data_IF_505303546388
#
_entry.id   IF_505303546388
#
_cell.length_a   1.000
_cell.length_b   1.000
_cell.length_c   1.000
_cell.angle_alpha   90.00
_cell.angle_beta   90.00
_cell.angle_gamma   90.00
#
_symmetry.space_group_name_H-M   'P 1'
#
loop_
_entity.id
_entity.type
_entity.pdbx_description
1 polymer ?
#
# COMPACT_ATOMS: atom_id res chain seq x y z
N UNK A 1 8.37 -6.24 -8.41
CA UNK A 1 7.86 -6.26 -10.14
C UNK A 1 6.84 -5.21 -10.07
N UNK A 2 7.23 -4.78 -11.28
CA UNK A 2 5.96 -3.59 -11.31
C UNK A 2 4.88 -3.79 -11.61
N UNK A 3 3.52 -3.33 -11.65
CA UNK A 3 2.33 -3.61 -12.24
C UNK A 3 1.43 -2.63 -12.41
N UNK A 4 1.30 -2.07 -13.66
CA UNK A 4 0.38 -0.82 -14.07
C UNK A 4 -0.67 -1.19 -14.24
N UNK A 5 -1.78 -0.51 -14.21
CA UNK A 5 -2.94 0.00 -14.70
C UNK A 5 -3.74 1.31 -14.94
N UNK A 6 -4.29 1.35 -16.70
CA UNK A 6 -4.88 2.12 -16.90
C UNK A 6 -6.41 2.24 -16.21
N UNK A 7 -7.17 3.93 -16.40
CA UNK A 7 -8.38 3.87 -16.42
C UNK A 7 -8.64 3.83 -14.94
N UNK A 8 -10.06 4.19 -14.82
CA UNK A 8 -11.03 4.20 -13.86
C UNK A 8 -10.83 2.70 -12.83
N UNK A 9 -11.04 2.64 -11.38
CA UNK A 9 -11.38 1.65 -10.72
C UNK A 9 -12.28 1.05 -10.71
N UNK A 10 -12.86 0.17 -11.31
CA UNK A 10 -14.08 -0.60 -10.82
C UNK A 10 -14.32 -0.51 -9.25
N UNK A 11 -14.89 -0.16 -8.14
CA UNK A 11 -15.41 -0.55 -6.61
C UNK A 11 -15.68 -2.36 -6.62
N UNK A 12 -14.76 -2.71 -5.56
CA UNK A 12 -14.75 -4.43 -5.53
C UNK A 12 -15.73 -5.42 -4.99
N UNK A 13 -16.69 -3.80 -4.13
CA UNK A 13 -17.84 -4.62 -3.01
C UNK A 13 -18.92 -5.21 -3.70
N UNK A 14 -19.58 -4.30 -5.27
CA UNK A 14 -20.56 -4.58 -6.19
C UNK A 14 -20.20 -5.76 -6.65
N UNK A 15 -19.11 -6.24 -7.06
CA UNK A 15 -18.70 -7.87 -7.63
C UNK A 15 -18.53 -8.56 -6.59
N UNK A 16 -18.34 -8.35 -5.27
CA UNK A 16 -18.13 -9.24 -4.27
C UNK A 16 -19.48 -10.05 -3.63
N UNK A 17 -20.58 -8.75 -3.64
CA UNK A 17 -21.84 -8.83 -3.53
C UNK A 17 -22.64 -9.99 -4.77
N UNK A 18 -22.34 -9.90 -5.68
CA UNK A 18 -22.94 -10.28 -6.69
C UNK A 18 -22.34 -11.79 -7.16
N UNK A 19 -20.95 -12.05 -6.48
CA UNK A 19 -20.52 -13.28 -6.25
C UNK A 19 -21.25 -13.75 -4.88
N UNK A 20 -21.42 -13.20 -4.05
CA UNK A 20 -21.97 -14.15 -2.73
C UNK A 20 -23.41 -14.68 -3.42
N UNK A 21 -24.11 -13.48 -4.19
CA UNK A 21 -25.93 -14.35 -4.74
C UNK A 21 -25.59 -15.42 -5.75
N UNK A 22 -24.57 -14.93 -6.81
CA UNK A 22 -24.74 -15.93 -7.46
C UNK A 22 -23.72 -17.41 -7.66
N UNK A 23 -23.15 -17.24 -6.56
CA UNK A 23 -21.85 -18.39 -6.39
C UNK A 23 -22.15 -19.26 -5.26
N UNK A 24 -22.35 -18.43 -4.05
CA UNK A 24 -23.04 -18.74 -2.88
C UNK A 24 -24.36 -19.10 -2.29
N UNK A 25 -25.21 -18.86 -3.38
CA UNK A 25 -26.73 -19.16 -3.39
C UNK A 25 -27.03 -17.88 -1.98
N UNK A 26 -26.31 -16.77 -2.00
CA UNK A 26 -26.42 -15.60 -0.93
C UNK A 26 -28.15 -15.01 -1.33
N UNK A 27 -29.05 -15.33 -0.02
CA UNK A 27 -29.92 -14.57 0.41
C UNK A 27 -29.91 -13.52 1.20
N UNK A 28 -29.98 -12.18 0.56
CA UNK A 28 -29.90 -10.86 1.58
C UNK A 28 -30.96 -11.08 2.51
N UNK A 29 -30.56 -10.40 3.54
CA UNK A 29 -31.78 -10.32 4.73
C UNK A 29 -32.14 -8.79 5.00
N UNK A 30 -31.97 -8.12 4.52
CA UNK A 30 -32.19 -6.70 4.48
C UNK A 30 -33.58 -6.20 3.62
N UNK A 31 -34.09 -6.80 2.75
CA UNK A 31 -34.91 -6.79 1.96
C UNK A 31 -36.13 -7.92 2.35
N UNK A 32 -35.88 -8.79 2.95
CA UNK A 32 -36.61 -9.73 3.69
C UNK A 32 -37.67 -9.63 4.95
N UNK A 33 -37.24 -8.84 5.99
CA UNK A 33 -37.77 -8.52 7.54
C UNK A 33 -36.78 -6.99 7.66
N UNK A 34 -37.70 -6.41 7.92
CA UNK A 34 -36.96 -4.73 8.07
C UNK A 34 -35.65 -4.36 9.03
N UNK A 35 -35.29 -3.10 8.48
CA UNK A 35 -34.11 -2.81 8.63
C UNK A 35 -33.87 -2.70 10.57
N UNK A 36 -34.21 -2.97 11.13
CA UNK A 36 -34.09 -2.52 12.94
C UNK A 36 -33.47 -3.35 13.68
N UNK A 37 -33.56 -4.70 13.00
CA UNK A 37 -32.39 -5.81 14.05
C UNK A 37 -31.23 -6.11 13.43
N UNK A 38 -30.20 -5.89 14.10
CA UNK A 38 -28.69 -6.02 13.99
C UNK A 38 -28.52 -7.45 13.00
N UNK A 39 -28.57 -7.57 12.08
CA UNK A 39 -28.27 -9.04 11.68
C UNK A 39 -26.86 -8.92 10.96
N UNK A 40 -27.00 -9.91 10.00
CA UNK A 40 -25.96 -10.65 9.04
C UNK A 40 -26.23 -9.71 8.19
N UNK A 41 -25.70 -9.33 6.87
CA UNK A 41 -26.03 -9.18 5.80
C UNK A 41 -26.65 -10.05 4.66
N UNK A 42 -25.72 -11.53 4.68
CA UNK A 42 -26.09 -12.37 3.86
C UNK A 42 -26.83 -14.14 4.17
N UNK A 43 -27.25 -14.49 4.00
CA UNK A 43 -27.01 -16.03 4.56
C UNK A 43 -26.73 -16.94 2.83
N UNK A 44 -25.46 -17.99 3.31
CA UNK A 44 -25.50 -18.16 2.04
C UNK A 44 -25.74 -19.62 2.30
N UNK A 45 -25.42 -20.63 1.00
CA UNK A 45 -24.93 -22.12 1.31
C UNK A 45 -26.14 -23.36 1.98
N UNK A 46 -27.77 -22.53 1.96
CA UNK A 46 -28.57 -23.33 2.22
C UNK A 46 -28.73 -22.82 3.88
N UNK A 47 -28.33 -21.54 4.20
CA UNK A 47 -28.11 -21.49 6.48
C UNK A 47 -26.80 -21.59 6.69
N UNK A 48 -25.87 -22.71 6.20
CA UNK A 48 -24.33 -22.59 6.58
C UNK A 48 -23.82 -21.68 6.95
N UNK A 49 -24.04 -20.65 6.33
CA UNK A 49 -22.99 -19.32 6.48
C UNK A 49 -23.50 -18.23 6.35
N UNK A 50 -23.44 -17.76 7.42
CA UNK A 50 -23.50 -15.59 7.29
C UNK A 50 -22.27 -15.07 7.41
N UNK A 51 -22.54 -13.65 6.36
CA UNK A 51 -21.75 -13.03 6.03
C UNK A 51 -22.16 -11.96 6.21
N UNK A 52 -21.21 -11.01 6.90
CA UNK A 52 -21.41 -9.53 7.31
C UNK A 52 -20.02 -9.26 6.28
N UNK A 53 -20.31 -8.18 5.54
CA UNK A 53 -19.72 -7.46 4.33
C UNK A 53 -18.85 -6.06 4.80
N UNK A 54 -18.01 -5.91 5.22
CA UNK A 54 -17.33 -4.35 5.48
C UNK A 54 -16.26 -3.87 4.26
N UNK A 55 -16.17 -2.72 3.57
CA UNK A 55 -15.42 -2.20 3.01
C UNK A 55 -14.61 -1.26 3.89
N UNK A 56 -13.53 -1.06 3.16
CA UNK A 56 -12.29 -0.20 3.76
C UNK A 56 -12.34 0.90 3.22
N UNK A 57 -13.29 2.03 3.09
CA UNK A 57 -13.44 2.96 2.09
C UNK A 57 -12.57 4.28 2.44
N UNK A 58 -12.79 3.87 3.71
CA UNK A 58 -12.00 5.63 4.52
C UNK A 58 -10.15 4.78 3.87
N UNK A 59 -9.76 5.70 3.12
CA UNK A 59 -8.33 5.47 2.56
C UNK A 59 -7.30 5.86 4.02
N UNK A 60 -7.34 5.74 4.86
CA UNK A 60 -6.75 5.97 6.00
C UNK A 60 -5.66 6.72 6.14
N UNK A 61 -5.02 7.60 5.16
CA UNK A 61 -4.34 8.73 4.73
C UNK A 61 -4.73 9.64 5.23
N UNK A 62 -6.05 10.48 5.59
CA UNK A 62 -5.91 11.11 6.83
C UNK A 62 -5.38 10.69 8.29
N UNK A 63 -5.48 9.54 8.59
CA UNK A 63 -5.11 9.19 10.15
C UNK A 63 -3.69 8.80 9.55
N UNK A 64 -3.19 8.50 8.74
CA UNK A 64 -1.51 8.27 8.53
C UNK A 64 -0.91 10.02 8.38
N UNK A 65 -1.71 10.49 7.73
CA UNK A 65 -0.85 11.92 7.47
C UNK A 65 -0.99 12.58 9.28
N UNK A 66 -1.82 12.43 9.57
CA UNK A 66 -1.81 13.11 10.75
C UNK A 66 -0.95 12.87 11.76
N UNK A 67 -0.27 11.15 11.97
CA UNK A 67 0.99 10.56 12.53
C UNK A 67 2.19 11.19 11.98
N UNK A 68 2.24 11.36 10.53
CA UNK A 68 2.99 12.07 9.70
C UNK A 68 3.63 13.22 10.16
N UNK A 69 2.78 14.06 10.75
CA UNK A 69 2.72 15.27 10.64
C UNK A 69 3.35 15.25 12.17
N UNK A 70 2.94 14.73 13.01
CA UNK A 70 3.46 14.22 14.38
C UNK A 70 4.79 13.65 14.57
N UNK A 71 5.39 13.11 13.58
CA UNK A 71 6.06 12.32 13.18
C UNK A 71 7.43 13.41 12.61
N UNK A 72 6.78 13.88 11.24
CA UNK A 72 7.53 14.99 11.09
C UNK A 72 7.98 15.91 11.81
N UNK A 73 7.70 16.43 12.72
CA UNK A 73 8.14 17.06 13.84
C UNK A 73 9.23 16.57 14.65
N UNK A 74 9.55 15.63 14.74
CA UNK A 74 10.56 14.79 15.22
C UNK A 74 12.12 15.31 14.73
N UNK A 75 13.17 15.65 15.22
CA UNK A 75 14.44 16.49 14.75
C UNK A 75 14.76 15.23 14.44
N UNK A 76 14.94 14.09 14.13
CA UNK A 76 15.60 12.64 13.60
C UNK A 76 14.50 11.96 12.48
N UNK A 77 13.50 13.09 11.89
CA UNK A 77 12.66 12.56 10.88
C UNK A 77 13.65 12.52 9.45
N UNK A 78 13.61 11.55 9.05
CA UNK A 78 14.45 11.97 7.76
C UNK A 78 13.59 12.50 6.63
N UNK A 79 14.91 13.10 5.84
CA UNK A 79 14.25 14.20 5.12
C UNK A 79 14.52 13.46 3.42
N UNK A 80 13.45 13.18 2.44
CA UNK A 80 13.64 12.93 1.43
C UNK A 80 13.55 14.18 -0.01
N UNK A 81 13.98 13.89 -0.85
CA UNK A 81 13.90 14.62 -2.09
C UNK A 81 12.37 14.09 -2.53
N UNK A 82 11.33 14.16 -3.02
CA UNK A 82 10.37 13.86 -3.63
C UNK A 82 9.52 12.93 -2.52
N UNK A 83 9.22 12.02 -3.28
CA UNK A 83 8.52 10.97 -2.15
C UNK A 83 9.54 9.01 -2.06
N UNK A 84 9.33 9.28 -0.49
CA UNK A 84 10.02 7.93 -0.58
C UNK A 84 8.98 6.32 0.11
N UNK A 85 9.17 4.95 -0.14
CA UNK A 85 8.42 3.91 0.58
C UNK A 85 8.57 4.10 2.01
N UNK A 86 7.09 4.40 2.72
CA UNK A 86 7.15 4.50 4.48
C UNK A 86 8.21 3.44 5.16
N UNK A 87 8.39 1.89 5.03
CA UNK A 87 9.78 2.07 5.14
C UNK A 87 11.00 2.56 5.19
N UNK A 88 11.43 3.03 4.36
CA UNK A 88 12.78 4.09 3.91
C UNK A 88 12.74 5.02 5.20
N UNK A 89 11.52 5.46 5.54
CA UNK A 89 11.37 6.60 6.68
C UNK A 89 11.77 6.05 7.91
N UNK A 90 10.76 5.26 8.45
CA UNK A 90 10.70 4.07 9.19
C UNK A 90 12.62 3.64 9.64
N UNK A 91 13.18 3.07 8.67
CA UNK A 91 14.21 2.84 8.45
C UNK A 91 15.56 3.54 9.16
N UNK A 92 15.05 5.39 8.01
CA UNK A 92 15.91 6.58 8.97
C UNK A 92 15.41 6.83 10.10
N UNK A 93 15.33 6.29 10.90
CA UNK A 93 14.88 6.92 12.39
C UNK A 93 15.40 6.53 13.45
N UNK A 94 15.25 7.58 14.35
CA UNK A 94 16.52 6.77 15.34
C UNK A 94 15.87 5.31 16.49
N UNK A 95 14.16 5.47 16.03
CA UNK A 95 14.05 4.16 16.62
C UNK A 95 12.63 3.73 16.11
N UNK A 96 13.70 3.10 15.10
CA UNK A 96 12.69 2.11 14.04
C UNK A 96 11.47 1.46 14.67
N UNK A 97 11.69 0.92 15.73
CA UNK A 97 10.51 -0.19 16.08
C UNK A 97 9.19 0.41 16.82
N UNK A 98 9.63 1.46 17.18
CA UNK A 98 8.45 2.30 18.24
C UNK A 98 7.69 3.05 16.86
N UNK A 99 8.50 3.78 16.33
CA UNK A 99 8.00 4.30 14.86
C UNK A 99 6.59 3.19 13.94
N UNK A 100 7.78 2.16 13.61
CA UNK A 100 6.90 0.65 13.23
C UNK A 100 5.51 1.08 13.87
N UNK A 101 5.61 0.39 14.95
CA UNK A 101 4.61 0.05 15.96
C UNK A 101 2.99 1.17 15.60
N UNK A 102 3.94 2.50 15.72
CA UNK A 102 2.70 3.28 15.84
C UNK A 102 1.86 3.71 14.52
N UNK A 103 2.78 3.14 13.46
CA UNK A 103 2.11 3.46 12.23
C UNK A 103 1.33 1.87 12.41
N UNK A 104 1.90 1.23 12.31
CA UNK A 104 0.97 -0.04 12.25
C UNK A 104 -0.25 -0.26 13.36
N UNK A 105 0.04 0.47 14.29
CA UNK A 105 -1.68 0.40 15.26
C UNK A 105 -2.45 1.79 14.28
N UNK A 106 -1.94 2.18 13.50
CA UNK A 106 -3.01 3.72 12.76
C UNK A 106 -3.63 2.60 11.91
N UNK A 107 -2.78 1.99 11.12
CA UNK A 107 -3.41 1.48 10.11
C UNK A 107 -4.58 0.90 10.60
N UNK A 108 -4.16 -0.50 11.67
CA UNK A 108 -4.82 -1.35 12.48
C UNK A 108 -6.30 -0.74 13.08
N UNK A 109 -6.09 0.72 13.56
CA UNK A 109 -7.51 1.05 13.73
C UNK A 109 -8.46 0.57 12.76
N UNK A 110 -8.10 1.36 11.56
CA UNK A 110 -8.84 1.38 10.37
C UNK A 110 -9.56 -0.41 9.77
N UNK A 111 -8.63 -1.46 10.27
CA UNK A 111 -9.29 -2.46 9.87
C UNK A 111 -9.92 -3.01 11.34
N UNK A 112 -9.56 -2.54 12.74
CA UNK A 112 -10.15 -3.07 14.14
C UNK A 112 -11.64 -2.46 13.98
N UNK A 113 -12.19 -1.36 13.22
CA UNK A 113 -12.99 -0.84 13.58
C UNK A 113 -14.54 -1.56 12.74
N UNK A 114 -14.22 -1.99 11.45
CA UNK A 114 -14.92 -2.90 11.01
C UNK A 114 -15.14 -3.67 11.52
N UNK A 115 -14.18 -4.78 11.66
CA UNK A 115 -14.00 -6.23 12.68
C UNK A 115 -14.62 -6.06 13.87
N UNK A 116 -14.62 -4.82 14.93
CA UNK A 116 -15.37 -5.14 15.68
C UNK A 116 -17.24 -4.45 15.52
N UNK A 117 -17.47 -4.26 14.13
CA UNK A 117 -18.79 -3.37 13.78
C UNK A 117 -19.52 -5.46 13.38
N UNK A 118 -18.54 -5.52 13.15
CA UNK A 118 -19.25 -6.96 12.24
C UNK A 118 -19.03 -8.09 13.48
N UNK A 119 -18.43 -8.12 14.20
CA UNK A 119 -18.52 -9.17 15.79
C UNK A 119 -19.76 -8.60 15.72
N UNK A 120 -20.38 -7.80 16.49
CA UNK A 120 -21.52 -7.59 16.95
C UNK A 120 -22.78 -8.07 16.24
N UNK A 121 -22.58 -7.61 15.20
CA UNK A 121 -23.75 -8.01 14.09
C UNK A 121 -24.15 -9.56 14.15
N UNK A 122 -22.97 -10.46 13.74
CA UNK A 122 -22.36 -11.44 13.47
C UNK A 122 -23.13 -12.81 15.24
N UNK A 123 -22.83 -11.78 16.13
CA UNK A 123 -22.94 -12.02 17.61
C UNK A 123 -24.81 -12.30 17.70
N UNK A 124 -24.78 -10.56 17.52
CA UNK A 124 -26.47 -11.05 17.40
C UNK A 124 -27.69 -11.47 16.46
N UNK A 125 -26.86 -11.56 15.68
CA UNK A 125 -27.18 -12.69 14.34
C UNK A 125 -27.40 -14.09 14.75
N UNK A 126 -26.32 -14.63 15.46
CA UNK A 126 -26.50 -15.89 15.74
C UNK A 126 -27.77 -16.03 17.26
N UNK A 127 -27.47 -15.20 17.72
CA UNK A 127 -28.81 -14.73 19.34
C UNK A 127 -30.30 -15.13 18.37
N UNK A 128 -30.12 -14.38 17.92
CA UNK A 128 -31.94 -14.52 16.67
C UNK A 128 -32.19 -15.21 16.34
N UNK A 129 -30.96 -16.47 15.47
CA UNK A 129 -31.50 -17.51 14.52
C UNK A 129 -30.67 -18.60 14.97
N UNK A 130 -30.61 -18.96 16.02
CA UNK A 130 -29.90 -19.96 16.36
C UNK A 130 -29.63 -20.97 15.66
N UNK A 131 -28.76 -21.59 15.18
CA UNK A 131 -28.54 -22.75 14.18
C UNK A 131 -27.08 -23.17 14.71
N UNK A 132 -27.37 -24.50 15.14
CA UNK A 132 -25.91 -25.57 15.77
C UNK A 132 -24.59 -25.53 15.06
N UNK A 133 -25.03 -25.26 13.56
CA UNK A 133 -23.79 -25.56 12.12
C UNK A 133 -23.89 -24.57 11.31
N UNK A 134 -23.61 -23.37 11.72
CA UNK A 134 -23.61 -22.06 11.16
C UNK A 134 -22.23 -21.54 11.23
N UNK A 135 -21.87 -21.04 10.71
CA UNK A 135 -20.12 -20.50 10.28
C UNK A 135 -20.51 -19.01 10.02
N UNK A 136 -20.22 -17.84 10.70
CA UNK A 136 -19.87 -16.36 11.09
C UNK A 136 -18.82 -16.44 10.12
N UNK A 137 -19.02 -15.21 9.13
CA UNK A 137 -17.41 -14.91 8.03
C UNK A 137 -17.96 -13.45 8.33
N UNK A 138 -17.01 -12.55 8.33
CA UNK A 138 -16.32 -11.46 7.71
C UNK A 138 -15.60 -11.75 6.29
N UNK A 139 -16.19 -10.56 5.20
CA UNK A 139 -15.73 -10.28 4.07
C UNK A 139 -15.29 -8.79 4.62
N UNK A 140 -14.04 -9.02 4.16
CA UNK A 140 -13.56 -7.29 4.39
C UNK A 140 -12.60 -7.12 3.11
N UNK A 141 -13.34 -6.18 2.10
CA UNK A 141 -13.13 -5.33 1.14
C UNK A 141 -12.15 -4.18 1.47
N UNK A 142 -10.74 -4.43 0.58
CA UNK A 142 -10.24 -2.86 -0.03
C UNK A 142 -10.79 -2.42 -1.05
N UNK A 143 -11.41 -1.27 -0.85
CA UNK A 143 -11.64 -0.32 -2.07
C UNK A 143 -10.70 -0.05 -3.02
N UNK A 144 -9.10 -0.20 -2.97
CA UNK A 144 -7.94 0.21 -3.58
C UNK A 144 -7.26 1.31 -2.78
N UNK A 145 -7.09 0.80 -1.48
CA UNK A 145 -6.15 1.51 -0.64
C UNK A 145 -4.46 0.55 -0.49
N UNK A 146 -3.79 1.68 -1.05
CA UNK A 146 -2.32 0.72 -1.14
C UNK A 146 -1.81 0.52 0.96
N UNK A 147 -2.18 1.02 1.47
CA UNK A 147 -1.76 1.32 2.72
C UNK A 147 -2.31 -0.18 3.77
N UNK A 148 -3.60 -0.58 3.14
CA UNK A 148 -4.04 -2.10 3.37
C UNK A 148 -3.66 -3.35 2.51
N UNK A 149 -2.04 -3.60 2.55
CA UNK A 149 -1.82 -4.79 1.99
C UNK A 149 -1.96 -5.85 2.81
N UNK A 150 -1.86 -6.93 1.65
CA UNK A 150 -2.69 -8.07 2.37
C UNK A 150 -1.80 -8.95 3.61
N UNK A 151 -0.46 -8.09 3.77
CA UNK A 151 0.37 -8.75 4.57
C UNK A 151 0.26 -7.90 6.23
N UNK A 152 -0.28 -6.55 6.07
CA UNK A 152 0.14 -5.66 7.16
C UNK A 152 -1.99 -6.52 7.85
N UNK A 153 -2.47 -6.36 7.04
CA UNK A 153 -4.04 -6.88 7.30
C UNK A 153 -4.01 -8.23 7.35
N UNK A 154 -3.29 -9.38 7.24
CA UNK A 154 -3.58 -10.40 7.38
C UNK A 154 -2.86 -10.36 9.41
N UNK A 155 -2.21 -9.71 9.70
CA UNK A 155 -0.91 -9.20 10.86
C UNK A 155 -1.49 -9.04 11.83
N UNK A 156 -2.62 -7.99 11.19
CA UNK A 156 -3.69 -7.04 12.58
C UNK A 156 -4.53 -7.97 12.47
N UNK A 157 -4.80 -8.90 11.56
CA UNK A 157 -6.50 -9.56 11.50
C UNK A 157 -6.06 -10.58 12.63
N UNK A 158 -5.27 -11.71 12.43
CA UNK A 158 -4.56 -12.70 13.40
C UNK A 158 -4.28 -12.40 14.37
N UNK A 159 -3.53 -11.14 15.07
CA UNK A 159 -3.33 -10.68 16.13
C UNK A 159 -5.13 -10.55 16.96
N UNK A 160 -5.36 -9.48 16.09
CA UNK A 160 -7.21 -9.17 16.99
C UNK A 160 -8.06 -10.85 17.26
N UNK A 161 -7.87 -11.71 15.96
CA UNK A 161 -8.84 -13.01 16.46
C UNK A 161 -8.27 -13.95 17.89
N UNK A 162 -6.94 -13.34 17.87
CA UNK A 162 -6.46 -14.40 18.89
C UNK A 162 -6.49 -13.58 20.51
N UNK A 163 -6.62 -12.75 20.11
CA UNK A 163 -6.61 -11.67 21.55
C UNK A 163 -7.73 -12.09 22.62
N UNK A 164 -7.37 -12.11 23.69
CA UNK A 164 -8.75 -12.51 24.98
C UNK A 164 -8.88 -11.27 25.50
N UNK A 165 -10.22 -11.00 26.39
CA UNK A 165 -10.53 -10.66 26.93
C UNK A 165 -11.17 -11.18 28.43
N UNK A 166 -10.70 -10.89 29.72
CA UNK A 166 -11.17 -11.85 30.72
C UNK A 166 -11.13 -13.56 30.53
N UNK A 167 -9.92 -13.96 29.65
CA UNK A 167 -9.66 -14.93 29.34
C UNK A 167 -10.53 -15.78 28.02
N UNK A 168 -11.59 -15.01 27.49
CA UNK A 168 -12.80 -15.47 26.39
C UNK A 168 -12.06 -14.78 25.10
N UNK A 169 -12.25 -14.99 24.13
CA UNK A 169 -11.76 -14.84 22.66
C UNK A 169 -12.82 -13.45 22.20
N UNK A 170 -12.08 -12.14 21.80
CA UNK A 170 -12.54 -10.79 22.00
C UNK A 170 -13.58 -11.11 20.72
N UNK A 171 -13.41 -11.77 19.78
CA UNK A 171 -14.27 -11.77 18.45
C UNK A 171 -14.57 -12.75 18.19
N UNK A 172 -15.18 -13.50 19.28
CA UNK A 172 -16.25 -14.72 19.44
C UNK A 172 -17.41 -14.93 18.76
N UNK A 173 -17.98 -13.80 17.45
CA UNK A 173 -18.36 -13.82 16.76
C UNK A 173 -18.37 -14.34 15.48
N UNK A 174 -17.54 -14.34 15.29
CA UNK A 174 -16.08 -14.63 14.01
C UNK A 174 -16.04 -15.64 13.85
N UNK A 175 -16.26 -17.29 12.71
CA UNK A 175 -15.73 -18.03 12.42
C UNK A 175 -13.79 -17.78 11.88
N UNK A 176 -13.93 -17.17 10.95
CA UNK A 176 -13.55 -16.92 9.60
C UNK A 176 -13.37 -15.48 9.40
N UNK A 177 -12.48 -14.96 8.83
CA UNK A 177 -12.35 -13.31 7.85
C UNK A 177 -11.94 -13.73 6.92
N UNK A 178 -12.31 -13.21 5.12
CA UNK A 178 -12.13 -13.37 3.87
C UNK A 178 -11.56 -11.85 4.08
N UNK A 179 -10.66 -11.47 3.40
CA UNK A 179 -10.10 -10.30 3.02
C UNK A 179 -9.73 -10.35 1.63
N UNK A 180 -10.25 -9.46 0.84
CA UNK A 180 -10.04 -9.05 -0.30
C UNK A 180 -9.25 -7.88 -1.08
N UNK A 181 -8.70 -7.38 -2.07
CA UNK A 181 -7.99 -6.57 -2.67
C UNK A 181 -7.17 -6.66 -4.04
N UNK A 182 -7.89 -5.88 -4.94
CA UNK A 182 -7.10 -6.01 -6.56
C UNK A 182 -6.61 -4.70 -6.81
N UNK A 183 -5.60 -4.26 -5.51
CA UNK A 183 -4.58 -3.23 -5.22
C UNK A 183 -3.42 -3.54 -5.32
N UNK A 184 -3.07 -4.71 -4.57
CA UNK A 184 -2.42 -5.53 -4.68
C UNK A 184 -2.23 -6.99 -5.53
N UNK A 185 -1.29 -7.12 -6.34
CA UNK A 185 -1.01 -8.33 -6.94
C UNK A 185 0.29 -9.06 -7.01
N UNK A 186 0.26 -10.41 -7.50
CA UNK A 186 1.74 -10.89 -8.33
C UNK A 186 1.64 -11.75 -9.61
N UNK A 187 2.65 -12.10 -9.53
CA UNK A 187 2.30 -12.84 -11.10
C UNK A 187 3.06 -14.50 -10.89
N UNK A 188 2.18 -15.40 -11.30
CA UNK A 188 2.12 -16.28 -11.08
C UNK A 188 1.82 -17.10 -12.11
N UNK A 189 2.41 -18.17 -13.34
CA UNK A 189 2.37 -18.85 -14.83
C UNK A 189 2.40 -17.48 -15.32
N UNK A 190 2.77 -16.18 -15.34
CA UNK A 190 2.62 -15.60 -16.22
C UNK A 190 1.50 -14.42 -16.36
N UNK A 191 0.74 -14.87 -15.41
CA UNK A 191 -0.57 -14.24 -15.27
C UNK A 191 -0.68 -13.17 -13.91
N UNK A 192 -1.50 -12.08 -13.91
CA UNK A 192 -1.69 -11.10 -12.48
C UNK A 192 -2.89 -12.15 -11.89
N UNK A 193 -2.45 -12.03 -10.53
CA UNK A 193 -2.82 -13.11 -9.44
C UNK A 193 -3.25 -11.61 -7.98
N UNK A 194 -4.35 -12.19 -7.68
CA UNK A 194 -4.81 -10.90 -6.69
C UNK A 194 -5.12 -11.84 -5.26
N UNK A 195 -4.79 -11.57 -4.40
CA UNK A 195 -4.25 -12.26 -2.80
C UNK A 195 -6.12 -12.32 -2.34
N UNK A 196 -6.31 -13.29 -1.89
CA UNK A 196 -7.68 -13.68 -0.72
C UNK A 196 -7.14 -14.21 0.30
N UNK A 197 -7.11 -13.61 1.14
CA UNK A 197 -6.00 -13.92 2.47
C UNK A 197 -7.27 -14.59 3.64
N UNK A 198 -7.03 -15.27 4.17
CA UNK A 198 -8.36 -15.84 4.76
C UNK A 198 -7.85 -16.07 6.41
N UNK A 199 -8.31 -15.60 7.53
CA UNK A 199 -7.63 -15.24 8.83
C UNK A 199 -8.73 -16.25 9.38
N UNK A 200 -8.51 -17.18 10.12
CA UNK A 200 -9.22 -18.06 10.91
C UNK A 200 -9.87 -17.79 12.45
N UNK A 201 -10.82 -18.00 12.89
CA UNK A 201 -11.19 -17.47 14.17
C UNK A 201 -11.47 -18.38 15.40
N UNK A 202 -11.13 -18.67 16.64
CA UNK A 202 -11.07 -19.46 17.68
C UNK A 202 -11.77 -20.78 17.55
N UNK A 203 -12.74 -20.70 16.71
CA UNK A 203 -13.77 -21.43 16.86
C UNK A 203 -13.62 -22.54 15.75
N UNK A 204 -12.11 -22.47 14.92
CA UNK A 204 -12.34 -23.16 13.67
C UNK A 204 -10.98 -24.50 14.36
N UNK A 205 -10.05 -24.24 15.35
CA UNK A 205 -9.14 -24.87 16.19
C UNK A 205 -10.65 -26.15 16.92
N UNK A 206 -11.54 -26.15 17.03
CA UNK A 206 -12.22 -26.76 17.79
C UNK A 206 -13.26 -27.24 16.91
N UNK A 207 -13.05 -27.25 15.66
CA UNK A 207 -14.35 -27.64 14.46
C UNK A 207 -13.60 -27.48 13.23
N UNK A 208 -12.53 -28.37 12.66
CA UNK A 208 -11.96 -28.11 11.25
C UNK A 208 -12.87 -28.25 10.22
N UNK A 209 -14.27 -28.82 10.03
CA UNK A 209 -14.96 -28.52 8.79
C UNK A 209 -15.50 -27.47 8.62
N UNK A 210 -15.34 -26.13 9.56
CA UNK A 210 -15.68 -24.49 9.50
C UNK A 210 -14.50 -24.37 8.23
N UNK A 211 -13.44 -24.53 8.36
CA UNK A 211 -12.25 -24.15 7.63
C UNK A 211 -12.79 -25.18 6.05
N UNK A 212 -13.31 -25.99 5.69
CA UNK A 212 -13.82 -26.53 4.40
C UNK A 212 -14.70 -25.14 3.74
N UNK A 213 -15.57 -25.11 4.71
CA UNK A 213 -16.50 -23.95 4.36
C UNK A 213 -16.17 -23.03 4.31
N UNK A 214 -15.21 -22.00 5.29
CA UNK A 214 -14.06 -21.04 4.60
C UNK A 214 -13.52 -20.88 3.19
N UNK A 215 -12.95 -21.90 2.89
CA UNK A 215 -12.39 -22.43 2.22
C UNK A 215 -13.09 -22.27 0.82
N UNK A 216 -14.34 -22.63 0.80
CA UNK A 216 -15.04 -22.44 -0.53
C UNK A 216 -15.62 -21.13 -0.78
N UNK A 217 -15.04 -20.04 -0.47
CA UNK A 217 -15.23 -18.28 -0.58
C UNK A 217 -14.49 -18.29 -1.65
N UNK A 218 -12.88 -18.85 -1.23
CA UNK A 218 -11.77 -18.46 -2.07
C UNK A 218 -11.79 -19.38 -3.11
N UNK A 219 -11.72 -20.38 -3.19
CA UNK A 219 -12.22 -21.10 -4.49
C UNK A 219 -12.81 -21.42 -5.16
N UNK A 220 -14.01 -20.60 -4.96
CA UNK A 220 -15.38 -20.01 -6.15
C UNK A 220 -15.49 -18.85 -6.65
N UNK A 221 -14.63 -18.04 -5.75
CA UNK A 221 -14.35 -16.55 -6.29
C UNK A 221 -12.82 -16.68 -7.01
N UNK A 222 -11.99 -17.41 -6.93
CA UNK A 222 -10.91 -17.61 -7.88
C UNK A 222 -11.68 -17.63 -9.44
N UNK A 223 -12.38 -19.08 -9.28
CA UNK A 223 -12.90 -19.93 -10.69
C UNK A 223 -14.01 -19.06 -10.94
N UNK A 224 -14.34 -18.63 -10.44
CA UNK A 224 -15.57 -17.07 -11.31
C UNK A 224 -15.16 -15.70 -11.88
N UNK A 225 -14.02 -15.36 -10.89
CA UNK A 225 -13.52 -14.03 -11.17
C UNK A 225 -12.35 -14.20 -12.41
N UNK A 226 -11.87 -15.57 -12.49
CA UNK A 226 -10.47 -15.57 -13.14
C UNK A 226 -10.37 -16.80 -13.60
N UNK A 227 -11.04 -17.45 -13.54
CA UNK A 227 -11.22 -18.99 -14.08
C UNK A 227 -9.91 -19.60 -13.30
N UNK A 228 -8.90 -19.56 -12.25
CA UNK A 228 -8.47 -20.57 -11.58
C UNK A 228 -8.43 -19.86 -10.57
N UNK A 229 -7.50 -20.85 -9.31
CA UNK A 229 -7.14 -20.52 -8.01
C UNK A 229 -5.92 -21.12 -7.83
N UNK A 230 -5.63 -20.26 -7.26
CA UNK A 230 -3.34 -20.73 -6.35
C UNK A 230 -3.97 -20.95 -5.19
N UNK A 231 -3.15 -22.09 -5.11
CA UNK A 231 -3.12 -21.88 -3.22
C UNK A 231 -1.38 -21.48 -2.75
N UNK A 232 -1.26 -20.42 -1.99
CA UNK A 232 -0.16 -19.84 -1.68
C UNK A 232 0.55 -20.72 -0.49
N UNK A 233 -0.23 -21.60 0.03
CA UNK A 233 0.35 -22.61 0.72
C UNK A 233 0.91 -21.58 2.23
N UNK A 234 1.88 -22.24 2.89
CA UNK A 234 2.15 -21.21 4.52
C UNK A 234 3.33 -20.26 3.56
N UNK A 235 3.78 -20.17 2.61
CA UNK A 235 4.53 -19.22 1.97
C UNK A 235 4.31 -18.63 0.98
N UNK A 236 3.00 -16.81 1.36
CA UNK A 236 2.57 -17.23 0.17
C UNK A 236 3.81 -15.68 -0.38
N UNK A 237 3.37 -15.50 -2.37
CA UNK A 237 4.38 -14.35 -2.38
C UNK A 237 4.89 -13.47 -2.34
N UNK A 238 5.06 -12.65 -2.45
CA UNK A 238 5.17 -10.84 -2.44
C UNK A 238 4.20 -10.56 -3.29
N UNK A 239 3.80 -9.23 -2.89
CA UNK A 239 2.57 -9.09 -3.39
C UNK A 239 3.36 -7.57 -3.80
N UNK A 240 2.89 -7.21 -4.99
CA UNK A 240 3.29 -5.57 -5.33
C UNK A 240 2.50 -4.52 -5.63
N UNK A 241 2.20 -3.36 -5.06
CA UNK A 241 0.97 -2.12 -5.04
C UNK A 241 0.95 -2.04 -7.12
N UNK A 242 -0.74 -2.50 -7.46
CA UNK A 242 -0.54 -1.74 -9.11
C UNK A 242 -0.26 -0.39 -9.13
N UNK A 243 0.76 -0.08 -10.02
CA UNK A 243 0.26 1.57 -10.03
C UNK A 243 -0.55 2.18 -10.97
N UNK A 244 -1.39 2.88 -10.61
CA UNK A 244 -2.08 3.33 -11.61
C UNK A 244 -1.51 4.52 -12.57
N UNK A 245 -1.34 4.12 -14.01
CA UNK A 245 -1.19 5.10 -14.76
C UNK A 245 -2.21 5.91 -15.48
N UNK A 246 -2.32 7.64 -15.26
CA UNK A 246 -3.43 7.94 -15.48
C UNK A 246 -3.57 8.65 -16.94
N UNK A 247 -4.77 8.35 -17.83
CA UNK A 247 -4.70 8.38 -19.19
C UNK A 247 -4.14 9.73 -19.36
N UNK A 248 -4.05 10.83 -19.14
CA UNK A 248 -3.60 11.83 -19.21
C UNK A 248 -2.48 12.63 -18.08
N UNK A 249 -1.43 12.43 -18.36
CA UNK A 249 -0.50 13.05 -17.30
C UNK A 249 0.60 14.16 -17.44
N UNK A 250 0.63 15.05 -16.82
CA UNK A 250 1.83 16.39 -17.19
C UNK A 250 2.94 15.75 -17.55
N UNK A 251 3.95 16.45 -18.08
CA UNK A 251 5.29 16.07 -18.60
C UNK A 251 6.24 15.39 -17.56
N UNK A 252 5.48 15.94 -16.37
CA UNK A 252 7.05 15.43 -15.33
C UNK A 252 6.18 13.92 -14.80
N UNK A 253 5.12 13.62 -14.47
CA UNK A 253 4.45 12.57 -14.02
C UNK A 253 4.85 11.19 -15.51
N UNK A 254 4.59 11.60 -16.61
CA UNK A 254 5.35 10.59 -17.81
C UNK A 254 6.67 10.76 -17.17
N UNK A 255 7.63 11.49 -17.26
CA UNK A 255 9.07 11.39 -16.91
C UNK A 255 9.11 9.88 -15.76
N UNK A 256 8.86 10.85 -14.40
CA UNK A 256 8.55 9.78 -14.01
C UNK A 256 8.23 8.12 -13.74
N UNK A 257 6.92 8.50 -14.50
CA UNK A 257 6.84 6.51 -14.89
C UNK A 257 7.73 6.05 -15.98
N UNK A 258 8.24 6.97 -16.73
CA UNK A 258 9.29 6.14 -18.03
C UNK A 258 10.77 6.01 -16.93
N UNK A 259 11.14 6.34 -15.96
CA UNK A 259 11.78 5.99 -15.03
C UNK A 259 11.88 4.84 -14.21
N UNK A 260 10.85 4.90 -13.64
CA UNK A 260 10.33 3.72 -12.69
C UNK A 260 10.17 2.42 -13.83
N UNK A 261 9.84 2.93 -14.97
CA UNK A 261 9.56 1.42 -15.74
C UNK A 261 11.39 1.13 -16.36
N UNK A 262 12.15 1.90 -16.31
CA UNK A 262 13.67 1.75 -16.88
C UNK A 262 14.39 2.50 -15.53
N UNK A 263 14.89 1.92 -14.64
CA UNK A 263 15.15 2.91 -13.58
C UNK A 263 16.94 2.60 -14.08
N UNK A 264 17.90 3.31 -14.81
CA UNK A 264 18.68 3.56 -15.54
C UNK A 264 19.94 3.85 -14.41
N UNK A 265 19.89 4.72 -13.31
CA UNK A 265 20.67 5.00 -12.31
C UNK A 265 20.40 3.82 -10.97
N UNK A 266 19.84 2.73 -11.30
CA UNK A 266 20.00 1.71 -10.07
C UNK A 266 20.84 1.08 -9.95
N UNK A 267 21.89 0.70 -10.76
CA UNK A 267 22.72 -0.04 -10.78
C UNK A 267 24.10 0.70 -9.96
N UNK A 268 24.01 1.83 -9.91
CA UNK A 268 24.83 3.48 -9.35
C UNK A 268 24.83 2.98 -7.68
N UNK A 269 26.64 3.14 -7.86
CA UNK A 269 26.82 3.01 -6.10
C UNK A 269 26.75 4.32 -5.60
N UNK A 270 26.21 4.41 -4.29
CA UNK A 270 26.04 5.24 -3.02
C UNK A 270 27.16 6.76 -3.65
N UNK A 271 27.98 5.96 -4.12
CA UNK A 271 29.27 7.07 -3.98
C UNK A 271 29.03 7.91 -5.82
N UNK A 272 28.59 7.01 -6.50
CA UNK A 272 27.92 7.55 -7.85
C UNK A 272 26.77 8.20 -8.10
N UNK A 273 26.36 7.77 -7.37
CA UNK A 273 24.83 8.48 -7.04
C UNK A 273 25.07 9.70 -6.73
N UNK A 274 25.72 10.21 -6.14
CA UNK A 274 26.19 11.20 -4.86
C UNK A 274 26.85 12.45 -6.30
N UNK A 275 27.86 11.61 -6.86
CA UNK A 275 28.31 12.28 -8.05
C UNK A 275 27.18 13.17 -8.82
N UNK A 276 26.69 12.44 -9.22
CA UNK A 276 25.58 12.42 -10.06
C UNK A 276 24.77 13.44 -9.84
N UNK A 277 24.24 13.38 -8.06
CA UNK A 277 23.28 14.51 -7.27
C UNK A 277 24.60 15.58 -7.70
N UNK A 278 25.86 15.61 -7.16
CA UNK A 278 26.54 17.05 -7.10
C UNK A 278 26.14 17.84 -9.12
N UNK A 279 26.25 16.73 -9.95
CA UNK A 279 26.44 17.29 -11.88
C UNK A 279 24.93 18.00 -11.91
N UNK A 280 24.61 17.25 -11.59
CA UNK A 280 22.45 17.41 -11.67
C UNK A 280 22.22 19.07 -10.86
N UNK A 281 22.49 19.16 -9.32
CA UNK A 281 22.10 20.09 -8.73
C UNK A 281 22.35 21.18 -9.43
N UNK A 282 23.93 20.97 -9.65
CA UNK A 282 24.33 22.22 -9.71
C UNK A 282 23.96 22.95 -11.09
N UNK A 283 23.83 22.48 -11.95
CA UNK A 283 23.04 22.70 -13.17
C UNK A 283 21.89 23.22 -12.87
N UNK A 284 21.23 22.95 -12.58
CA UNK A 284 19.51 23.29 -12.49
C UNK A 284 19.25 24.31 -11.34
N UNK A 285 20.69 24.24 -10.64
CA UNK A 285 20.85 25.66 -9.41
C UNK A 285 21.33 27.18 -10.41
N UNK A 286 22.18 26.44 -11.35
CA UNK A 286 22.46 27.73 -12.15
C UNK A 286 21.49 27.92 -12.92
N UNK A 287 20.93 27.21 -13.72
CA UNK A 287 19.62 27.59 -14.29
C UNK A 287 18.48 28.57 -13.89
N UNK A 288 18.56 29.15 -12.31
CA UNK A 288 17.03 29.32 -11.60
C UNK A 288 18.40 30.67 -11.06
N UNK A 289 19.31 30.99 -10.90
CA UNK A 289 20.57 32.05 -11.17
C UNK A 289 20.88 33.07 -12.27
N UNK A 290 20.34 34.65 -11.43
CA UNK A 290 20.83 35.49 -11.80
C UNK A 290 22.41 35.64 -12.66
N UNK A 291 22.26 36.12 -13.88
CA UNK A 291 24.00 36.86 -14.38
C UNK A 291 24.69 35.23 -14.20
N UNK A 292 24.15 34.11 -14.34
CA UNK A 292 24.58 33.50 -14.48
C UNK A 292 25.60 33.14 -16.17
N UNK A 293 27.11 32.56 -16.04
CA UNK A 293 26.97 32.51 -17.49
C UNK A 293 27.04 31.12 -18.13
N UNK A 294 26.06 30.56 -17.39
CA UNK A 294 25.85 29.34 -18.38
C UNK A 294 24.69 29.58 -19.47
N UNK A 295 24.82 29.45 -20.37
CA UNK A 295 24.33 29.01 -21.47
C UNK A 295 23.63 27.73 -21.87
N UNK A 296 22.74 27.85 -22.01
CA UNK A 296 22.08 26.15 -22.36
C UNK A 296 20.55 25.96 -22.93
N UNK A 297 20.17 25.87 -24.21
CA UNK A 297 19.51 25.73 -24.95
C UNK A 297 18.00 24.93 -24.10
N UNK A 298 16.98 25.35 -24.26
CA UNK A 298 15.64 24.97 -23.93
C UNK A 298 15.62 23.42 -24.13
N UNK A 299 16.17 22.88 -25.05
CA UNK A 299 16.31 21.11 -24.90
C UNK A 299 16.86 20.56 -24.18
N UNK A 300 18.31 21.49 -23.70
CA UNK A 300 19.42 21.24 -22.77
C UNK A 300 18.72 21.20 -21.36
N UNK A 301 17.92 22.52 -20.93
CA UNK A 301 17.34 23.09 -19.82
C UNK A 301 16.28 22.07 -19.60
N UNK A 302 15.59 21.30 -20.79
CA UNK A 302 14.64 20.17 -20.32
C UNK A 302 15.58 18.86 -19.89
N UNK A 303 16.01 18.74 -20.39
CA UNK A 303 17.42 17.09 -20.04
C UNK A 303 17.62 17.45 -18.60
N UNK A 304 18.04 18.44 -18.16
CA UNK A 304 18.95 18.26 -16.81
C UNK A 304 17.64 18.36 -15.72
N UNK A 305 16.18 19.02 -16.31
CA UNK A 305 15.15 19.14 -15.18
C UNK A 305 14.93 17.48 -14.78
N UNK A 306 14.61 16.63 -16.61
CA UNK A 306 14.37 15.42 -16.70
C UNK A 306 15.02 14.50 -15.32
N UNK A 307 16.30 14.93 -15.46
CA UNK A 307 17.25 14.28 -14.70
C UNK A 307 17.17 14.57 -13.04
N UNK A 308 16.93 15.61 -12.81
CA UNK A 308 16.77 16.23 -11.75
C UNK A 308 15.57 15.00 -11.05
N UNK A 309 14.55 15.34 -11.58
CA UNK A 309 13.20 14.15 -11.57
C UNK A 309 13.62 12.65 -11.56
N UNK A 310 14.29 12.34 -12.64
CA UNK A 310 14.90 10.79 -12.45
C UNK A 310 15.42 10.08 -11.08
N UNK A 311 16.72 11.78 -10.96
CA UNK A 311 17.37 11.10 -9.79
C UNK A 311 16.77 11.13 -8.20
N UNK A 312 15.31 11.88 -8.46
CA UNK A 312 15.06 12.56 -6.93
C UNK A 312 14.14 10.94 -6.69
N UNK A 313 13.83 9.89 -8.12
CA UNK A 313 13.19 9.10 -7.64
C UNK A 313 14.06 8.35 -7.11
N UNK A 314 14.57 8.12 -7.75
CA UNK A 314 16.48 7.37 -7.15
C UNK A 314 16.20 7.01 -6.20
N UNK A 315 16.71 8.46 -5.65
CA UNK A 315 17.13 8.43 -4.06
C UNK A 315 15.83 8.06 -3.37
N UNK A 316 14.97 8.49 -3.80
CA UNK A 316 13.71 7.81 -2.65
C UNK A 316 13.78 6.38 -3.01
N UNK A 317 13.91 5.82 -3.60
CA UNK A 317 13.57 4.21 -4.19
C UNK A 317 14.99 3.47 -3.45
N UNK A 318 16.15 4.30 -3.50
CA UNK A 318 17.60 3.61 -2.88
C UNK A 318 17.33 3.98 -0.75
N UNK A 319 15.86 4.47 -0.45
CA UNK A 319 16.20 5.06 0.55
C UNK A 319 17.45 6.03 1.71
N UNK A 320 17.61 7.07 0.47
CA UNK A 320 18.86 7.93 0.80
C UNK A 320 18.46 8.95 0.86
N UNK A 321 18.08 9.57 2.30
CA UNK A 321 18.02 11.19 2.86
C UNK A 321 18.75 11.97 2.06
N UNK A 322 18.17 13.34 1.92
CA UNK A 322 19.25 14.24 1.21
C UNK A 322 20.07 14.80 1.85
N UNK A 323 20.26 14.99 3.22
CA UNK A 323 21.00 15.11 4.61
C UNK A 323 21.98 14.08 4.35
N UNK A 324 22.24 13.42 3.94
CA UNK A 324 23.16 12.35 3.39
C UNK A 324 23.81 13.22 2.09
N UNK A 325 23.73 13.83 1.69
CA UNK A 325 23.47 14.75 0.33
C UNK A 325 23.96 16.23 0.30
N UNK A 326 24.56 16.37 1.86
CA UNK A 326 24.59 17.86 2.03
C UNK A 326 25.37 18.51 1.05
N UNK A 327 25.05 19.86 0.92
CA UNK A 327 25.85 20.87 0.10
C UNK A 327 27.11 20.86 0.30
N UNK A 328 28.20 20.72 -0.27
CA UNK A 328 29.27 20.81 -0.13
C UNK A 328 30.13 21.45 -1.41
N UNK A 329 30.28 22.65 -1.13
CA UNK A 329 31.23 23.69 -2.02
C UNK A 329 32.38 23.30 -3.23
N UNK A 330 32.72 22.15 -2.71
CA UNK A 330 34.51 21.29 -3.13
C UNK A 330 33.77 20.39 -4.06
N UNK A 331 32.56 19.64 -4.16
CA UNK A 331 32.36 18.81 -4.51
C UNK A 331 31.22 19.48 -5.66
N UNK A 332 30.63 20.50 -5.61
CA UNK A 332 30.05 21.25 -6.76
C UNK A 332 31.30 21.65 -7.35
N UNK A 333 32.65 21.93 -7.15
CA UNK A 333 33.22 22.46 -7.60
C UNK A 333 33.82 21.02 -8.86
N UNK A 334 34.57 20.18 -8.28
CA UNK A 334 34.39 18.64 -9.03
C UNK A 334 33.56 18.31 -9.77
N UNK A 335 32.20 18.52 -9.71
CA UNK A 335 30.93 18.51 -10.33
C UNK A 335 31.01 19.47 -11.60
N UNK A 336 31.62 20.57 -11.68
CA UNK A 336 31.73 21.49 -12.71
C UNK A 336 32.82 20.94 -13.41
N UNK A 337 34.13 20.57 -13.02
CA UNK A 337 35.16 19.69 -13.64
C UNK A 337 34.59 18.94 -14.44
N UNK A 338 33.90 17.63 -13.69
CA UNK A 338 33.66 16.66 -14.33
C UNK A 338 32.23 17.00 -15.71
N UNK A 339 31.76 17.74 -15.66
CA UNK A 339 31.09 18.34 -16.59
C UNK A 339 31.63 18.83 -17.58
N UNK A 340 32.65 19.27 -17.83
CA UNK A 340 33.53 20.38 -18.70
C UNK A 340 32.91 22.16 -18.74
N UNK A 341 32.36 22.42 -17.01
CA UNK A 341 31.85 23.89 -17.44
C UNK A 341 33.20 24.62 -18.24
N UNK A 342 32.69 25.78 -18.97
CA UNK A 342 33.77 27.03 -18.73
C UNK A 342 33.88 27.52 -17.69
N UNK A 343 35.00 28.12 -17.74
CA UNK A 343 36.28 28.72 -16.79
C UNK A 343 35.06 29.76 -15.86
N UNK A 344 34.24 30.61 -16.84
CA UNK A 344 33.79 31.55 -16.60
C UNK A 344 32.59 31.24 -15.08
N UNK A 345 32.14 29.79 -15.50
CA UNK A 345 31.21 29.23 -15.24
C UNK A 345 31.48 28.63 -13.60
N UNK A 346 33.19 28.38 -13.62
CA UNK A 346 33.42 27.70 -12.38
C UNK A 346 34.06 29.34 -11.58
N UNK A 347 34.64 29.81 -11.80
CA UNK A 347 34.67 31.82 -11.42
C UNK A 347 33.42 32.40 -11.06
N UNK A 348 32.39 32.26 -11.32
CA UNK A 348 31.03 32.25 -10.81
C UNK A 348 30.31 31.58 -9.77
N UNK A 349 31.00 30.22 -9.43
CA UNK A 349 30.60 29.56 -8.49
C UNK A 349 31.88 29.72 -7.28
N UNK A 350 32.59 30.39 -7.75
CA UNK A 350 33.74 30.34 -6.81
C UNK A 350 33.14 31.91 -6.02
N UNK A 351 32.63 32.92 -7.43
CA UNK A 351 32.65 33.83 -6.05
C UNK A 351 31.06 34.19 -5.03
N UNK A 352 30.22 32.74 -5.46
CA UNK A 352 28.79 32.88 -4.38
C UNK A 352 29.71 31.92 -3.01
N UNK A 353 30.02 31.70 -2.85
CA UNK A 353 31.55 31.33 -1.78
C UNK A 353 31.64 32.62 -0.66
N UNK A 354 31.82 33.76 -1.27
CA UNK A 354 32.03 34.67 -0.63
C UNK A 354 30.36 35.73 -0.22
#
# INVERSE_FOLDING_TARGET
MRLERTGPVEPLSPRIEKFIVERLGGVLLDEIQGSEERRADYVCLRGLLAIEIKSLEDDGSERLDNLLEELRSKPDWPMFLGSAPMQSFIENTDDPETVGKQILERVGRGILNPLKKANRQLKAHAKAFPRSSQVRVLILVNEDHEIYDPETVAYVLWHAVRSKRGGKPSFSGLDGIVYFTERHATVIEGKVTFPVTLVEGPSVYTSQWKSDVLSIIQHRWGAWSYGKYFDAGDKPPDYATIDHIPESAPRHERWRTEYKRNPYLAELSKADLRDRFDEVTLVTSLMFLKNTPLELSQDEKTLWIRRFGDLTEEMGRQAIPITDFDYDPQRAYAAANRLGLPSSVVEFIEGLRA
#
